data_IF_613945127338
#
_entry.id   IF_613945127338
#
_cell.length_a   1.000
_cell.length_b   1.000
_cell.length_c   1.000
_cell.angle_alpha   90.00
_cell.angle_beta   90.00
_cell.angle_gamma   90.00
#
_symmetry.space_group_name_H-M   'P 1'
#
loop_
_entity.id
_entity.type
_entity.pdbx_description
1 polymer ?
#
# COMPACT_ATOMS: atom_id res chain seq x y z
N UNK A 1 -8.70 -9.32 -17.69
CA UNK A 1 -7.81 -8.97 -16.67
C UNK A 1 -6.30 -8.32 -17.18
N UNK A 2 -6.02 -7.32 -16.58
CA UNK A 2 -4.42 -7.23 -16.50
C UNK A 2 -3.47 -7.23 -15.94
N UNK A 3 -2.44 -8.45 -17.13
CA UNK A 3 -1.64 -8.97 -16.62
C UNK A 3 -0.22 -8.20 -16.74
N UNK A 4 1.12 -8.77 -15.71
CA UNK A 4 1.94 -7.92 -16.28
C UNK A 4 2.95 -8.92 -16.91
N UNK A 5 2.81 -8.33 -18.55
CA UNK A 5 3.82 -8.83 -19.22
C UNK A 5 5.11 -8.49 -19.86
N UNK A 6 5.87 -8.64 -20.68
CA UNK A 6 7.20 -8.84 -21.08
C UNK A 6 7.73 -7.05 -20.82
N UNK A 7 6.46 -6.53 -21.76
CA UNK A 7 6.54 -5.13 -22.39
C UNK A 7 6.46 -4.48 -21.01
N UNK A 8 4.95 -4.63 -20.46
CA UNK A 8 4.76 -3.62 -19.57
C UNK A 8 5.95 -3.61 -18.41
N UNK A 9 6.58 -5.05 -17.75
CA UNK A 9 7.36 -5.34 -17.20
C UNK A 9 8.78 -4.12 -17.40
N UNK A 10 9.23 -3.75 -18.45
CA UNK A 10 9.97 -3.27 -19.32
C UNK A 10 9.89 -1.97 -18.85
N UNK A 11 8.66 -1.13 -19.28
CA UNK A 11 7.94 0.43 -18.83
C UNK A 11 8.20 0.71 -17.23
N UNK A 12 7.67 -0.27 -16.69
CA UNK A 12 8.17 0.29 -15.62
C UNK A 12 9.76 -0.01 -14.82
N UNK A 13 10.51 -0.99 -15.30
CA UNK A 13 11.88 -0.91 -14.87
C UNK A 13 12.52 0.68 -15.31
N UNK A 14 11.79 0.82 -16.27
CA UNK A 14 12.88 1.95 -17.27
C UNK A 14 12.04 3.39 -16.52
N UNK A 15 11.13 3.77 -16.13
CA UNK A 15 10.31 4.74 -15.47
C UNK A 15 11.11 4.60 -13.69
N UNK A 16 11.26 3.12 -13.38
CA UNK A 16 12.02 3.67 -12.42
C UNK A 16 13.18 3.90 -12.00
N UNK A 17 13.95 2.98 -13.08
CA UNK A 17 15.62 3.64 -13.35
C UNK A 17 15.56 4.99 -13.86
N UNK A 18 14.69 5.61 -14.58
CA UNK A 18 14.87 6.96 -14.67
C UNK A 18 14.38 7.54 -14.17
N UNK A 19 13.51 7.47 -12.66
CA UNK A 19 12.79 8.63 -11.75
C UNK A 19 13.87 9.49 -11.50
N UNK A 20 13.40 10.64 -10.64
CA UNK A 20 14.18 11.76 -10.77
C UNK A 20 13.39 12.55 -9.33
N UNK A 21 13.92 12.70 -7.72
CA UNK A 21 12.95 13.44 -7.30
C UNK A 21 13.19 14.96 -7.43
N UNK A 22 12.43 15.78 -7.53
CA UNK A 22 12.73 17.29 -7.77
C UNK A 22 13.45 17.67 -6.73
N UNK A 23 14.68 18.70 -6.91
CA UNK A 23 15.49 19.30 -5.53
C UNK A 23 14.30 20.00 -4.29
N UNK A 24 13.26 20.40 -4.80
CA UNK A 24 12.16 21.42 -4.47
C UNK A 24 11.88 19.91 -3.38
N UNK A 25 11.62 19.36 -3.99
CA UNK A 25 10.73 17.96 -3.52
C UNK A 25 11.07 17.04 -2.07
N UNK A 26 12.96 17.51 -2.23
CA UNK A 26 13.53 16.93 -1.95
C UNK A 26 13.26 16.13 -0.10
N UNK A 27 13.53 17.37 0.79
CA UNK A 27 13.26 17.19 1.93
C UNK A 27 11.80 16.94 2.33
N UNK A 28 10.77 17.03 1.59
CA UNK A 28 9.14 16.45 2.04
C UNK A 28 9.60 14.93 1.61
N UNK A 29 10.36 14.41 0.82
CA UNK A 29 10.59 12.59 0.61
C UNK A 29 11.09 11.99 1.56
N UNK A 30 12.12 13.09 2.07
CA UNK A 30 13.18 12.84 3.27
C UNK A 30 12.57 12.50 4.80
N UNK A 31 10.99 13.36 4.64
CA UNK A 31 10.27 13.40 5.86
C UNK A 31 9.28 12.31 5.91
N UNK A 32 9.01 11.68 4.47
CA UNK A 32 7.81 10.77 4.76
C UNK A 32 8.70 9.54 4.85
N UNK A 33 9.79 9.47 4.20
CA UNK A 33 10.63 8.22 3.80
C UNK A 33 11.22 7.70 5.73
N UNK A 34 11.31 8.77 6.58
CA UNK A 34 11.75 8.56 7.81
C UNK A 34 10.86 8.65 8.65
N UNK A 35 9.69 9.57 8.38
CA UNK A 35 8.49 8.50 8.86
C UNK A 35 8.43 7.00 8.79
N UNK A 36 8.03 6.38 7.79
CA UNK A 36 8.12 4.93 7.44
C UNK A 36 8.72 4.07 8.32
N UNK A 37 9.81 4.48 7.95
CA UNK A 37 10.80 3.56 8.30
C UNK A 37 10.95 3.52 10.15
N UNK A 38 10.56 5.18 11.05
CA UNK A 38 10.12 5.18 12.16
C UNK A 38 9.00 3.60 12.70
N UNK A 39 7.80 3.57 11.71
CA UNK A 39 7.22 2.76 11.77
C UNK A 39 7.15 1.32 11.09
N UNK A 40 8.08 0.88 11.01
CA UNK A 40 8.46 -0.28 10.42
C UNK A 40 7.96 -1.15 11.05
N UNK A 41 8.18 -1.20 12.12
CA UNK A 41 7.63 -2.80 13.04
C UNK A 41 6.30 -2.53 12.76
N UNK A 42 5.71 -1.46 12.86
CA UNK A 42 3.62 -1.84 12.49
C UNK A 42 3.40 -2.77 11.15
N UNK A 43 4.31 -2.23 10.19
CA UNK A 43 4.38 -2.79 8.76
C UNK A 43 4.52 -4.18 8.78
N UNK A 44 6.02 -4.07 9.08
CA UNK A 44 6.85 -5.66 9.53
C UNK A 44 5.73 -6.55 10.17
N UNK A 45 5.14 -6.15 10.87
CA UNK A 45 3.36 -6.88 11.59
C UNK A 45 2.75 -7.87 10.60
N UNK A 46 2.30 -7.19 9.77
CA UNK A 46 1.09 -6.61 8.83
C UNK A 46 1.88 -7.78 7.42
N UNK A 47 3.75 -7.19 7.00
CA UNK A 47 3.37 -8.41 6.34
C UNK A 47 3.66 -9.76 6.93
N UNK A 48 4.32 -9.78 8.36
CA UNK A 48 4.49 -11.41 8.78
C UNK A 48 3.54 -12.17 8.58
N UNK A 49 1.93 -11.63 8.44
CA UNK A 49 0.43 -12.15 8.17
C UNK A 49 0.44 -12.28 7.08
N UNK A 50 0.54 -11.55 6.27
CA UNK A 50 0.02 -11.56 4.61
C UNK A 50 1.23 -12.34 3.50
N UNK A 51 2.63 -11.66 4.09
CA UNK A 51 3.60 -12.28 3.09
C UNK A 51 3.88 -10.76 2.14
N UNK A 52 3.03 -9.53 2.16
CA UNK A 52 3.33 -8.77 1.28
C UNK A 52 4.13 -7.32 2.20
N UNK A 53 6.04 -7.39 1.45
CA UNK A 53 6.70 -7.08 2.15
C UNK A 53 6.43 -5.43 2.82
N UNK A 54 6.80 -5.25 3.70
CA UNK A 54 6.62 -4.09 4.79
C UNK A 54 7.08 -2.96 4.06
N UNK A 55 7.82 -2.64 3.12
CA UNK A 55 7.72 -1.33 2.41
C UNK A 55 6.66 -1.24 1.49
N UNK A 56 5.85 -2.26 0.88
CA UNK A 56 4.75 -1.86 0.11
C UNK A 56 3.42 -1.77 1.29
N UNK A 57 3.66 -2.53 2.16
CA UNK A 57 2.38 -1.54 3.24
C UNK A 57 2.68 -0.52 3.22
N UNK A 58 3.81 -0.39 3.72
CA UNK A 58 4.41 1.50 3.78
C UNK A 58 4.01 2.47 2.94
N UNK A 59 4.34 2.29 1.56
CA UNK A 59 3.83 3.35 0.45
C UNK A 59 2.30 3.25 0.42
N UNK A 60 1.57 1.74 0.71
CA UNK A 60 0.18 1.91 0.24
C UNK A 60 -0.53 2.67 1.32
N UNK A 61 0.12 2.34 3.14
CA UNK A 61 -0.07 3.54 3.94
C UNK A 61 0.17 5.04 3.57
N UNK A 62 0.85 5.23 3.16
CA UNK A 62 1.09 6.68 2.34
C UNK A 62 0.52 7.01 1.34
N UNK A 63 -0.20 6.36 0.56
CA UNK A 63 -0.90 6.85 -0.40
C UNK A 63 -2.43 7.02 -0.07
N UNK A 64 -3.33 6.19 0.57
CA UNK A 64 -4.32 5.89 1.40
C UNK A 64 -4.14 7.37 2.58
N UNK A 65 -3.16 7.63 2.74
CA UNK A 65 -4.01 8.01 4.32
C UNK A 65 -2.92 9.28 4.96
N UNK A 66 -1.80 9.23 4.28
CA UNK A 66 -0.82 10.22 4.43
C UNK A 66 0.03 9.60 5.74
N UNK A 67 0.07 7.99 6.07
CA UNK A 67 0.50 7.54 7.03
C UNK A 67 -0.40 7.58 8.54
N UNK A 68 -1.50 7.37 8.62
CA UNK A 68 -2.46 8.31 9.62
C UNK A 68 -3.03 6.32 10.24
N UNK A 69 -2.34 5.99 11.23
CA UNK A 69 -2.81 4.48 11.83
C UNK A 69 -4.31 4.60 12.49
N UNK A 70 -4.98 5.86 12.48
CA UNK A 70 -6.53 5.76 13.20
C UNK A 70 -7.14 5.65 11.70
N UNK A 71 -6.92 5.49 10.36
CA UNK A 71 -7.66 5.17 8.87
C UNK A 71 -7.62 3.73 8.93
N UNK A 72 -8.54 3.23 7.95
CA UNK A 72 -8.57 2.10 6.99
C UNK A 72 -7.30 2.11 5.81
N UNK A 73 -6.79 0.78 5.54
CA UNK A 73 -6.09 1.07 4.78
C UNK A 73 -6.43 0.67 3.38
N UNK A 74 -8.08 0.34 3.43
CA UNK A 74 -8.77 0.15 2.06
C UNK A 74 -8.84 1.87 1.39
N UNK A 75 -9.17 2.68 2.27
CA UNK A 75 -9.80 4.08 1.56
C UNK A 75 -9.36 5.22 2.46
N UNK A 76 -8.67 5.30 3.66
CA UNK A 76 -8.16 6.39 4.70
C UNK A 76 -9.71 6.65 5.46
N UNK A 77 -10.67 5.63 5.28
CA UNK A 77 -11.78 6.30 6.16
C UNK A 77 -11.22 5.70 7.79
N UNK A 78 -12.55 6.05 8.44
CA UNK A 78 -11.71 5.98 9.92
C UNK A 78 -12.23 4.61 10.76
N UNK A 79 -10.96 3.90 11.19
CA UNK A 79 -11.41 2.95 12.05
C UNK A 79 -12.68 2.62 13.25
N UNK A 80 -13.22 3.40 13.37
CA UNK A 80 -14.30 3.45 14.33
C UNK A 80 -15.25 3.40 13.83
N UNK A 81 -15.31 3.02 12.61
CA UNK A 81 -16.84 2.36 11.60
C UNK A 81 -16.50 1.60 10.59
N UNK A 82 -17.26 0.73 9.69
CA UNK A 82 -16.77 0.10 8.65
C UNK A 82 -16.97 1.39 7.23
N UNK A 83 -16.02 0.68 6.85
CA UNK A 83 -16.27 1.51 5.04
C UNK A 83 -17.20 1.81 4.40
N UNK A 84 -17.86 3.00 4.26
CA UNK A 84 -18.87 3.25 3.39
C UNK A 84 -18.80 3.67 1.93
N UNK A 85 -17.11 3.86 1.33
CA UNK A 85 -17.16 3.92 0.31
C UNK A 85 -16.14 2.73 -0.29
N UNK A 86 -16.41 2.84 -1.61
CA UNK A 86 -15.46 1.48 -2.19
C UNK A 86 -14.17 1.07 -1.45
N UNK A 87 -13.83 -0.10 -1.14
CA UNK A 87 -14.56 -1.25 -0.97
C UNK A 87 -15.78 -1.14 0.41
N UNK A 88 -16.51 -1.32 0.47
CA UNK A 88 -17.89 -0.91 0.85
C UNK A 88 -18.17 -2.19 2.18
N UNK A 89 -18.30 -1.79 3.37
CA UNK A 89 -18.80 -2.61 4.55
C UNK A 89 -17.49 -3.49 4.81
N UNK A 90 -16.08 -2.45 4.91
CA UNK A 90 -15.13 -3.38 5.09
C UNK A 90 -14.57 -2.35 6.58
N UNK A 91 -13.63 -3.66 7.60
CA UNK A 91 -13.68 -5.22 7.47
C UNK A 91 -14.70 -5.80 7.66
N UNK A 92 -15.11 -7.24 7.89
CA UNK A 92 -15.82 -7.96 8.71
C UNK A 92 -15.78 -7.90 10.09
N UNK A 93 -16.77 -8.17 10.50
CA UNK A 93 -16.98 -7.90 12.29
C UNK A 93 -17.38 -6.63 12.47
N UNK A 94 -17.25 -6.22 13.97
CA UNK A 94 -17.64 -4.91 14.39
C UNK A 94 -16.87 -3.92 14.78
N UNK A 95 -17.45 -3.00 14.66
CA UNK A 95 -16.41 -1.65 15.19
C UNK A 95 -16.18 -1.33 16.27
N UNK A 96 -14.88 -0.90 16.63
CA UNK A 96 -14.01 -0.18 16.54
C UNK A 96 -12.79 -1.17 16.23
N UNK A 97 -12.01 -0.30 14.49
CA UNK A 97 -11.25 -1.71 14.29
C UNK A 97 -9.69 -1.34 14.54
N UNK A 98 -8.90 -2.60 14.74
CA UNK A 98 -7.18 -2.46 14.61
C UNK A 98 -7.10 -2.16 13.28
N UNK A 99 -5.95 -1.40 13.67
CA UNK A 99 -5.17 -0.55 12.35
C UNK A 99 -4.51 -1.74 11.58
N UNK A 100 -3.80 -2.83 12.57
CA UNK A 100 -3.19 -4.57 11.71
C UNK A 100 -4.05 -5.01 11.31
N UNK A 101 -5.70 -5.57 11.80
CA UNK A 101 -6.69 -5.44 11.14
C UNK A 101 -6.88 -5.60 9.88
N UNK A 102 -7.43 -4.39 10.18
CA UNK A 102 -7.88 -3.70 8.55
C UNK A 102 -6.74 -3.64 8.21
N UNK A 103 -5.74 -3.15 7.62
CA UNK A 103 -4.52 -3.21 6.88
C UNK A 103 -4.68 -5.12 6.38
N UNK A 104 -4.76 -6.01 7.07
CA UNK A 104 -4.02 -7.00 6.39
C UNK A 104 -5.90 -7.56 5.82
N UNK A 105 -7.11 -6.97 6.61
CA UNK A 105 -8.23 -7.40 5.64
C UNK A 105 -8.54 -6.64 4.06
N UNK A 106 -7.50 -5.64 4.10
CA UNK A 106 -6.99 -4.81 2.95
C UNK A 106 -6.57 -5.53 1.71
N UNK A 107 -5.24 -5.66 2.17
CA UNK A 107 -4.48 -6.67 1.47
C UNK A 107 -5.03 -7.98 1.15
N UNK A 108 -5.67 -8.48 1.85
CA UNK A 108 -5.88 -9.75 1.29
C UNK A 108 -7.86 -9.66 0.80
N UNK A 109 -8.07 -8.74 0.86
CA UNK A 109 -9.61 -8.21 -0.34
C UNK A 109 -8.47 -8.36 -1.86
N UNK A 110 -7.63 -7.44 -1.70
CA UNK A 110 -7.35 -7.18 -2.77
C UNK A 110 -6.05 -8.40 -3.69
N UNK A 111 -6.42 -9.34 -2.94
CA UNK A 111 -5.27 -10.63 -3.46
C UNK A 111 -4.07 -10.27 -3.31
N UNK A 112 -3.57 -9.28 -2.65
CA UNK A 112 -2.01 -9.03 -2.52
C UNK A 112 -1.38 -9.43 -1.72
N UNK A 113 -1.87 -10.79 -0.86
CA UNK A 113 -1.34 -11.69 0.01
C UNK A 113 -0.82 -13.01 -1.67
N UNK A 114 -2.00 -12.96 -2.75
CA UNK A 114 -1.35 -14.12 -3.06
C UNK A 114 -0.35 -13.73 -4.25
N UNK A 115 -0.08 -12.73 -4.45
CA UNK A 115 1.18 -12.42 -5.52
C UNK A 115 2.56 -12.13 -4.57
N UNK A 116 3.42 -13.34 -5.68
CA UNK A 116 5.16 -13.22 -5.12
C UNK A 116 5.77 -12.44 -5.49
N UNK A 117 5.70 -11.86 -6.82
CA UNK A 117 6.58 -11.03 -7.68
C UNK A 117 6.70 -9.84 -7.25
N UNK A 118 7.62 -9.44 -6.22
CA UNK A 118 8.12 -8.12 -5.43
C UNK A 118 9.05 -7.53 -5.67
N UNK A 119 9.24 -8.01 -6.85
CA UNK A 119 10.57 -6.67 -7.76
C UNK A 119 10.13 -5.58 -8.05
N UNK A 120 11.10 -4.74 -8.44
CA UNK A 120 10.53 -3.09 -8.85
C UNK A 120 9.77 -3.34 -10.02
N UNK A 121 9.51 -4.14 -11.04
CA UNK A 121 8.14 -4.07 -11.47
C UNK A 121 6.75 -4.52 -11.06
N UNK A 122 7.01 -5.67 -10.29
CA UNK A 122 5.83 -6.46 -9.49
C UNK A 122 4.99 -5.39 -8.93
N UNK A 123 6.26 -4.79 -7.87
CA UNK A 123 5.48 -3.80 -7.34
C UNK A 123 5.40 -2.85 -7.28
N UNK A 124 5.59 -1.99 -8.75
CA UNK A 124 5.04 -1.29 -9.29
C UNK A 124 3.55 -1.42 -9.43
N UNK A 125 3.52 -2.94 -10.51
CA UNK A 125 2.32 -3.14 -10.91
C UNK A 125 1.05 -3.52 -10.06
N UNK A 126 1.38 -3.71 -9.35
CA UNK A 126 0.70 -3.86 -8.01
C UNK A 126 0.11 -2.42 -7.32
N UNK A 127 0.93 -1.75 -6.78
CA UNK A 127 1.09 -0.36 -6.60
C UNK A 127 -0.26 0.10 -7.34
N UNK A 128 0.20 0.02 -8.57
CA UNK A 128 -0.63 1.20 -9.50
C UNK A 128 -2.45 0.59 -9.79
N UNK A 129 -2.51 -1.24 -9.61
CA UNK A 129 -3.71 -1.40 -9.25
C UNK A 129 -4.68 -1.05 -8.18
N UNK A 130 -3.78 -1.39 -7.18
CA UNK A 130 -4.17 -0.86 -5.97
C UNK A 130 -4.83 0.30 -5.80
N UNK A 131 -4.10 1.37 -6.01
CA UNK A 131 -4.24 3.00 -6.67
C UNK A 131 -5.51 3.33 -7.42
N UNK A 132 -5.84 2.33 -8.18
CA UNK A 132 -7.10 2.37 -9.29
C UNK A 132 -5.93 2.79 -10.82
N UNK A 133 -6.41 2.28 -11.68
CA UNK A 133 -5.65 2.63 -13.22
C UNK A 133 -6.30 3.89 -13.74
N UNK A 134 -6.36 5.06 -12.84
CA UNK A 134 -6.37 6.37 -12.65
C UNK A 134 -7.21 6.92 -14.40
#
# INVERSE_FOLDING_TARGET
MLQLNAGLRTEYEQLYKNCQIKPDKLSQVDTIVNRLMDNRSSYTKVERLTGVPWFIVAVIHQLESNGNFNTHLHNGEPLSRKTTLVPKNRPPGNPPFTWPGSAIDALTFDGLNNWTDWSIAGSCFKLELYNGLG
#
